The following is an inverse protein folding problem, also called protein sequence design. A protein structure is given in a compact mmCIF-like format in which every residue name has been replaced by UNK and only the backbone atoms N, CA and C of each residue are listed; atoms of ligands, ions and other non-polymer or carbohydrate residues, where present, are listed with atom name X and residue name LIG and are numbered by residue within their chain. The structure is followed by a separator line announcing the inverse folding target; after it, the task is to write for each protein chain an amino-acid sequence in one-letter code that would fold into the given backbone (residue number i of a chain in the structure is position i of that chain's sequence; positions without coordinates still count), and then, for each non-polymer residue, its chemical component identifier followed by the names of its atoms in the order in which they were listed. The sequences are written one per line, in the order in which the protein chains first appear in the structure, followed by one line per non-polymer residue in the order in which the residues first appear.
data_IF_329224470426
#
_entry.id   IF_329224470426
#
_cell.length_a   1.000
_cell.length_b   1.000
_cell.length_c   1.000
_cell.angle_alpha   90.00
_cell.angle_beta   90.00
_cell.angle_gamma   90.00
#
_symmetry.space_group_name_H-M   'P 1'
#
loop_
_entity.id
_entity.type
_entity.pdbx_description
1 polymer ?
#
# COMPACT_ATOMS: atom_id res chain seq x y z
N UNK A 1 -47.04 8.05 -3.17
CA UNK A 1 -46.95 7.48 -4.32
C UNK A 1 -47.12 7.66 -5.85
N UNK A 2 -46.50 8.42 -6.48
CA UNK A 2 -46.24 8.54 -7.99
C UNK A 2 -45.12 8.50 -8.57
N UNK A 3 -45.48 7.16 -9.66
CA UNK A 3 -44.38 6.62 -10.19
C UNK A 3 -44.25 7.31 -11.77
N UNK A 4 -42.87 8.46 -12.36
CA UNK A 4 -42.72 8.60 -13.47
C UNK A 4 -41.72 8.00 -14.07
N UNK A 5 -42.34 6.32 -15.45
CA UNK A 5 -41.65 5.99 -16.14
C UNK A 5 -41.34 6.84 -17.07
N UNK A 6 -40.14 7.62 -17.04
CA UNK A 6 -39.17 8.14 -18.78
C UNK A 6 -38.71 6.65 -19.18
N UNK A 7 -38.82 7.10 -20.80
CA UNK A 7 -38.54 5.70 -21.72
C UNK A 7 -37.37 5.83 -21.97
N UNK A 8 -36.47 4.59 -22.71
CA UNK A 8 -35.38 4.24 -23.22
C UNK A 8 -34.84 5.11 -24.06
N UNK A 9 -33.63 5.48 -24.24
CA UNK A 9 -32.92 5.83 -25.46
C UNK A 9 -31.57 5.26 -25.79
N UNK A 10 -31.56 3.75 -26.31
CA UNK A 10 -30.16 2.96 -26.87
C UNK A 10 -29.72 4.14 -28.20
N UNK A 11 -28.31 4.72 -28.03
CA UNK A 11 -27.61 5.17 -29.21
C UNK A 11 -26.09 4.34 -28.97
N UNK A 12 -26.06 2.81 -29.49
CA UNK A 12 -25.35 2.18 -30.20
C UNK A 12 -24.66 2.80 -31.03
N UNK A 13 -23.27 3.36 -31.25
CA UNK A 13 -22.47 3.32 -32.28
C UNK A 13 -21.17 3.00 -32.36
N UNK A 14 -21.72 1.75 -33.12
CA UNK A 14 -20.31 0.85 -33.38
C UNK A 14 -20.07 1.52 -34.82
N UNK A 15 -18.48 1.66 -34.77
CA UNK A 15 -17.76 2.08 -36.16
C UNK A 15 -16.35 1.31 -36.41
N UNK A 16 -16.75 -0.03 -36.66
CA UNK A 16 -15.89 -0.50 -37.56
C UNK A 16 -15.05 0.21 -38.84
N UNK A 17 -13.47 0.29 -38.73
CA UNK A 17 -12.78 0.74 -39.97
C UNK A 17 -11.80 -0.56 -39.61
N UNK A 18 -12.36 -1.60 -40.69
CA UNK A 18 -11.43 -2.33 -41.29
C UNK A 18 -11.02 -1.85 -42.79
N UNK A 19 -9.07 -2.04 -42.78
CA UNK A 19 -8.60 -1.95 -43.78
C UNK A 19 -7.42 -2.86 -44.27
N UNK A 20 -7.89 -3.76 -44.76
CA UNK A 20 -7.35 -4.85 -45.02
C UNK A 20 -5.71 -4.54 -45.86
N UNK A 21 -4.32 -4.64 -45.66
CA UNK A 21 -3.54 -4.96 -46.34
C UNK A 21 -2.97 -6.28 -47.00
N UNK A 22 -3.14 -7.18 -48.06
CA UNK A 22 -2.21 -8.44 -48.21
C UNK A 22 -1.05 -7.93 -48.37
N UNK A 23 0.09 -8.88 -47.81
CA UNK A 23 1.30 -8.44 -48.51
C UNK A 23 2.22 -9.89 -47.95
N UNK A 24 2.56 -10.97 -48.45
CA UNK A 24 3.41 -11.92 -48.36
C UNK A 24 4.64 -11.32 -47.99
N UNK A 25 5.32 -11.81 -46.74
CA UNK A 25 7.14 -12.14 -47.08
C UNK A 25 6.87 -13.24 -45.66
N UNK A 26 7.42 -14.33 -46.14
CA UNK A 26 7.91 -15.29 -45.07
C UNK A 26 9.35 -15.40 -44.74
N UNK A 27 9.06 -14.83 -42.76
CA UNK A 27 9.51 -15.38 -42.66
C UNK A 27 9.49 -16.72 -41.38
N UNK A 28 10.32 -17.40 -42.05
CA UNK A 28 10.73 -18.99 -41.18
C UNK A 28 11.61 -18.49 -40.09
N UNK A 29 11.36 -17.50 -38.91
CA UNK A 29 12.00 -17.59 -38.16
C UNK A 29 11.54 -18.45 -37.07
N UNK A 30 11.97 -19.42 -36.29
CA UNK A 30 11.55 -19.81 -35.14
C UNK A 30 12.44 -19.48 -34.04
N UNK A 31 11.84 -18.35 -33.62
CA UNK A 31 12.21 -17.39 -32.59
C UNK A 31 12.10 -18.87 -31.43
N UNK A 32 12.97 -19.27 -31.01
CA UNK A 32 13.24 -19.63 -29.76
C UNK A 32 13.02 -18.75 -29.02
N UNK A 33 11.93 -19.00 -28.11
CA UNK A 33 11.65 -18.57 -27.11
C UNK A 33 12.92 -17.92 -26.13
N UNK A 34 14.14 -17.12 -26.42
CA UNK A 34 14.82 -16.96 -25.58
C UNK A 34 13.90 -16.65 -24.09
N UNK A 35 13.77 -17.70 -23.30
CA UNK A 35 13.31 -16.83 -21.95
C UNK A 35 14.24 -16.08 -21.69
N UNK A 36 14.14 -14.51 -21.92
CA UNK A 36 14.85 -13.55 -21.56
C UNK A 36 14.23 -13.64 -20.20
N UNK A 37 15.41 -14.52 -19.43
CA UNK A 37 15.53 -14.15 -17.95
C UNK A 37 15.58 -12.75 -17.86
N UNK A 38 14.16 -12.25 -16.69
CA UNK A 38 14.43 -11.22 -16.14
C UNK A 38 15.68 -11.12 -15.57
N UNK A 39 16.75 -9.77 -15.53
CA UNK A 39 17.75 -9.85 -14.53
C UNK A 39 17.32 -9.65 -13.52
N UNK A 40 18.01 -10.41 -12.62
CA UNK A 40 17.62 -10.79 -11.14
C UNK A 40 18.22 -9.33 -11.08
N UNK A 41 16.72 -8.73 -10.40
CA UNK A 41 17.54 -7.19 -9.70
C UNK A 41 18.65 -7.36 -8.30
N UNK A 42 19.16 -6.41 -8.35
CA UNK A 42 20.79 -6.30 -7.54
C UNK A 42 20.16 -6.58 -6.21
N UNK A 43 20.31 -7.19 -5.05
CA UNK A 43 19.93 -6.47 -3.48
C UNK A 43 19.71 -5.14 -3.17
N UNK A 44 20.98 -4.44 -3.66
CA UNK A 44 20.91 -2.99 -3.55
C UNK A 44 20.02 -2.29 -4.37
N UNK A 45 19.42 -2.87 -5.53
CA UNK A 45 18.02 -2.08 -6.60
C UNK A 45 17.07 -2.09 -5.74
N UNK A 46 16.85 -3.56 -4.77
CA UNK A 46 15.30 -4.26 -4.54
C UNK A 46 15.20 -2.99 -3.06
N UNK A 47 16.64 -3.38 -2.21
CA UNK A 47 16.36 -2.03 -1.29
C UNK A 47 16.00 -0.72 -1.68
N UNK A 48 16.92 -0.09 -2.73
CA UNK A 48 16.20 1.12 -2.88
C UNK A 48 14.98 1.75 -3.28
N UNK A 49 14.30 0.07 -3.85
CA UNK A 49 12.42 0.67 -4.07
C UNK A 49 12.09 0.40 -2.82
N UNK A 50 12.67 -0.27 -2.24
CA UNK A 50 11.72 -0.47 -0.65
C UNK A 50 11.83 0.75 -0.12
N UNK A 51 12.74 1.89 -0.04
CA UNK A 51 13.03 2.65 0.34
C UNK A 51 12.30 3.59 -0.08
N UNK A 52 12.38 3.84 -1.45
CA UNK A 52 11.13 4.45 -2.12
C UNK A 52 9.84 4.10 -1.91
N UNK A 53 9.52 2.96 -1.80
CA UNK A 53 8.15 2.32 -1.95
C UNK A 53 7.06 3.64 -0.50
N UNK A 54 8.27 2.94 1.23
CA UNK A 54 7.77 3.24 1.95
C UNK A 54 8.07 4.87 2.41
N UNK A 55 9.20 5.48 1.80
CA UNK A 55 9.41 6.81 1.72
C UNK A 55 7.59 7.64 1.09
N UNK A 56 7.48 7.07 0.22
CA UNK A 56 6.53 7.19 -0.64
C UNK A 56 6.92 8.85 -1.79
N UNK A 57 5.68 9.83 -1.61
CA UNK A 57 5.55 11.58 -1.82
C UNK A 57 6.63 12.14 -0.88
N UNK A 58 7.01 11.70 0.35
CA UNK A 58 7.11 12.36 2.06
C UNK A 58 8.55 12.76 1.83
N UNK A 59 9.30 11.73 1.19
CA UNK A 59 10.78 11.38 1.06
C UNK A 59 11.41 13.46 1.47
N UNK A 60 11.75 13.53 3.14
CA UNK A 60 12.54 14.63 3.85
C UNK A 60 12.99 14.26 5.07
N UNK A 61 14.36 14.63 5.16
CA UNK A 61 14.42 14.55 6.09
C UNK A 61 14.55 13.01 7.05
N UNK A 62 13.83 12.89 8.16
CA UNK A 62 13.59 11.88 8.98
C UNK A 62 13.09 10.73 8.53
N UNK A 63 11.90 11.14 7.20
CA UNK A 63 11.57 9.82 6.41
C UNK A 63 12.63 9.41 5.62
N UNK A 64 13.81 9.48 5.85
CA UNK A 64 14.42 8.88 4.83
C UNK A 64 15.10 7.53 5.53
N UNK A 65 15.35 7.94 6.77
CA UNK A 65 16.38 7.08 8.05
C UNK A 65 15.14 5.87 8.42
N UNK A 66 13.97 6.77 8.57
CA UNK A 66 13.15 5.95 8.64
C UNK A 66 12.76 4.57 7.53
N UNK A 67 12.72 5.25 6.50
CA UNK A 67 12.72 4.09 5.14
C UNK A 67 13.88 3.36 4.98
N UNK A 68 15.15 3.86 5.73
CA UNK A 68 16.34 2.79 5.38
C UNK A 68 15.82 1.88 6.28
N UNK A 69 15.67 2.46 7.70
CA UNK A 69 15.55 1.04 8.82
C UNK A 69 14.51 0.04 7.97
N UNK A 70 13.31 0.51 7.49
CA UNK A 70 12.28 -0.29 7.20
C UNK A 70 12.91 -1.25 5.99
N UNK A 71 13.09 -0.81 4.96
CA UNK A 71 13.99 -1.66 4.22
C UNK A 71 14.78 -2.73 4.35
N UNK A 72 15.71 -2.26 5.42
CA UNK A 72 16.45 -3.33 5.88
C UNK A 72 16.42 -4.09 6.91
N UNK A 73 15.52 -3.85 7.34
CA UNK A 73 14.56 -4.84 8.75
C UNK A 73 13.75 -5.93 7.78
N UNK A 74 12.95 -5.40 7.39
CA UNK A 74 12.54 -6.50 6.11
C UNK A 74 12.97 -7.04 5.08
N UNK A 75 14.26 -6.70 4.77
CA UNK A 75 14.91 -7.99 3.59
C UNK A 75 15.98 -8.25 5.02
N UNK A 76 15.68 -8.60 6.29
CA UNK A 76 16.44 -9.41 7.18
C UNK A 76 15.46 -10.31 7.55
N UNK A 77 14.09 -9.87 7.29
CA UNK A 77 13.05 -11.57 7.68
C UNK A 77 12.51 -12.39 6.43
N UNK A 78 12.41 -11.31 5.16
CA UNK A 78 12.02 -11.67 3.91
C UNK A 78 12.91 -11.59 2.96
N UNK A 79 12.99 -12.67 2.02
CA UNK A 79 13.48 -12.50 0.48
C UNK A 79 13.14 -12.01 -0.20
N UNK A 80 13.63 -11.31 -1.35
CA UNK A 80 13.02 -10.94 -2.23
C UNK A 80 11.95 -11.55 -3.06
N UNK A 81 12.60 -13.04 -3.06
CA UNK A 81 11.37 -14.29 -4.07
C UNK A 81 10.16 -13.38 -3.46
N UNK A 82 10.43 -14.09 -1.53
CA UNK A 82 8.72 -13.84 -0.83
C UNK A 82 8.36 -12.71 -1.09
N UNK A 83 9.12 -11.74 -1.13
CA UNK A 83 8.20 -10.35 -1.60
C UNK A 83 7.60 -9.84 -2.43
N UNK A 84 8.03 -10.32 -3.23
CA UNK A 84 7.43 -10.86 -5.11
C UNK A 84 5.99 -11.68 -4.88
N UNK A 85 6.45 -12.59 -4.77
CA UNK A 85 5.60 -13.73 -4.41
C UNK A 85 4.63 -13.51 -3.45
N UNK A 86 4.86 -13.00 -2.36
CA UNK A 86 3.68 -12.15 -1.67
C UNK A 86 3.05 -10.84 -2.11
N UNK A 87 3.36 -10.36 -2.97
CA UNK A 87 2.67 -9.21 -4.13
C UNK A 87 3.42 -7.55 -3.26
N UNK A 88 4.30 -7.52 -2.60
CA UNK A 88 5.14 -6.77 -2.60
C UNK A 88 5.67 -6.20 -3.98
N UNK A 89 6.42 -6.62 -4.42
CA UNK A 89 7.12 -6.98 -5.98
C UNK A 89 6.18 -7.21 -7.14
N UNK A 90 6.64 -6.71 -8.41
CA UNK A 90 6.70 -7.36 -9.51
C UNK A 90 7.51 -8.45 -9.87
N UNK A 91 7.36 -8.98 -11.09
CA UNK A 91 8.15 -9.67 -11.88
C UNK A 91 9.85 -9.59 -12.28
N UNK A 92 9.74 -8.08 -12.16
CA UNK A 92 11.00 -7.61 -12.53
C UNK A 92 11.52 -7.05 -10.99
N UNK A 93 10.81 -6.95 -9.79
CA UNK A 93 11.64 -6.93 -8.74
C UNK A 93 11.47 -5.48 -8.25
N UNK A 94 10.07 -4.87 -8.37
CA UNK A 94 9.92 -3.30 -8.70
C UNK A 94 9.32 -3.60 -7.48
N UNK A 95 8.55 -2.54 -6.98
CA UNK A 95 6.98 -2.43 -6.07
C UNK A 95 6.38 -2.35 -6.86
N UNK A 96 4.95 -2.46 -6.47
CA UNK A 96 3.71 -2.57 -7.31
C UNK A 96 2.84 -1.01 -6.88
N UNK A 97 2.87 -0.34 -8.26
CA UNK A 97 1.96 1.00 -7.90
C UNK A 97 0.56 0.54 -6.80
N UNK A 98 0.05 -0.66 -6.74
CA UNK A 98 -1.09 -0.76 -5.85
C UNK A 98 -0.65 -1.65 -4.89
N UNK A 99 -0.40 -2.12 -4.29
CA UNK A 99 -0.08 -2.96 -3.07
C UNK A 99 -1.44 -3.98 -3.19
N UNK A 100 -1.02 -5.58 -3.76
CA UNK A 100 -1.83 -6.56 -3.58
C UNK A 100 -2.49 -7.15 -1.85
N UNK A 101 -3.29 -7.24 -1.99
CA UNK A 101 -3.29 -8.54 -0.38
C UNK A 101 -2.36 -9.09 -0.61
N UNK A 102 -1.56 -8.81 0.70
CA UNK A 102 -0.12 -9.45 1.01
C UNK A 102 -0.74 -10.96 1.99
N UNK A 103 0.44 -11.87 1.66
CA UNK A 103 0.14 -13.09 2.67
C UNK A 103 0.58 -13.03 3.80
N UNK A 104 -0.07 -13.80 4.75
CA UNK A 104 0.46 -13.72 6.39
C UNK A 104 1.79 -13.70 6.35
N UNK A 105 2.71 -14.58 5.89
CA UNK A 105 4.39 -14.16 6.39
C UNK A 105 4.77 -12.77 6.02
N UNK A 106 4.61 -12.41 4.56
CA UNK A 106 5.12 -11.09 4.42
C UNK A 106 4.38 -9.67 4.85
N UNK A 107 2.74 -9.76 5.27
CA UNK A 107 2.04 -8.74 5.83
C UNK A 107 2.92 -8.93 7.55
N UNK A 108 2.83 -9.93 8.43
CA UNK A 108 3.40 -10.20 9.43
C UNK A 108 5.21 -9.51 9.48
N UNK A 109 5.96 -10.01 8.72
CA UNK A 109 7.45 -9.43 8.71
C UNK A 109 7.02 -7.76 7.90
N UNK A 110 6.66 -7.57 7.72
CA UNK A 110 6.31 -5.97 6.62
C UNK A 110 5.79 -4.66 8.23
N UNK A 111 4.63 -5.84 8.90
CA UNK A 111 4.28 -4.82 10.20
C UNK A 111 5.50 -5.15 10.99
N UNK A 112 6.31 -6.50 11.11
CA UNK A 112 7.14 -5.97 12.58
C UNK A 112 8.64 -4.72 11.87
N UNK A 113 8.47 -5.12 10.55
CA UNK A 113 9.75 -4.15 10.14
C UNK A 113 9.36 -2.26 10.71
N UNK A 114 7.92 -2.16 9.87
CA UNK A 114 7.40 -0.78 10.38
C UNK A 114 7.47 -0.32 11.66
N UNK A 115 6.90 -1.28 12.70
CA UNK A 115 6.93 -0.97 14.44
C UNK A 115 7.93 -1.22 14.94
N UNK A 116 9.43 -1.87 14.46
CA UNK A 116 10.54 -1.71 14.77
C UNK A 116 11.54 -0.09 14.17
N UNK A 117 10.54 0.20 13.29
CA UNK A 117 11.74 1.49 12.50
C UNK A 117 10.85 2.56 12.62
N UNK A 118 9.39 2.89 12.77
CA UNK A 118 8.22 3.92 13.58
C UNK A 118 7.41 3.70 14.87
N UNK A 119 7.01 4.96 15.13
CA UNK A 119 6.16 4.64 16.12
C UNK A 119 4.70 5.28 15.74
N UNK A 120 3.84 4.08 16.11
CA UNK A 120 2.75 3.77 14.92
C UNK A 120 1.86 5.09 15.65
N UNK A 121 1.88 5.49 16.93
CA UNK A 121 1.21 7.07 17.11
C UNK A 121 2.10 8.14 16.74
N UNK A 122 3.00 8.37 16.85
CA UNK A 122 3.82 9.47 16.52
C UNK A 122 3.22 9.69 14.56
N UNK A 123 3.54 8.37 13.84
CA UNK A 123 2.92 8.16 12.22
C UNK A 123 1.62 8.63 12.12
N UNK A 124 0.57 8.47 13.29
CA UNK A 124 -0.90 8.67 12.75
C UNK A 124 -1.25 9.92 13.32
N UNK A 125 -0.73 10.12 14.28
CA UNK A 125 -0.73 11.48 14.64
C UNK A 125 -0.66 13.10 13.50
N UNK A 126 0.95 12.92 12.80
CA UNK A 126 1.36 13.75 11.81
C UNK A 126 0.14 13.32 10.54
N UNK A 127 0.02 12.06 10.02
CA UNK A 127 -0.96 11.89 9.14
C UNK A 127 -2.52 12.73 9.65
N UNK A 128 -3.16 12.76 10.69
CA UNK A 128 -3.96 13.25 11.10
C UNK A 128 -4.02 14.61 11.42
N UNK A 129 -2.91 15.07 11.56
CA UNK A 129 -2.53 16.28 11.17
C UNK A 129 -2.37 17.20 9.52
N UNK A 130 -2.20 16.24 8.98
CA UNK A 130 -1.88 16.56 8.08
C UNK A 130 -3.24 16.35 6.91
N UNK A 131 -4.09 15.92 7.44
CA UNK A 131 -5.70 15.47 7.09
C UNK A 131 -6.75 16.81 7.55
N UNK A 132 -6.09 17.18 8.96
CA UNK A 132 -7.24 18.40 9.16
C UNK A 132 -6.87 19.70 9.05
N UNK A 133 -5.58 19.59 8.67
CA UNK A 133 -4.99 20.79 8.19
C UNK A 133 -4.12 21.78 9.33
N UNK A 134 -3.68 20.94 10.15
CA UNK A 134 -2.88 21.78 11.45
C UNK A 134 -4.07 22.34 12.18
N UNK A 135 -5.19 21.70 12.62
CA UNK A 135 -6.75 22.08 13.57
C UNK A 135 -6.48 20.65 14.65
N UNK A 136 -5.56 20.02 14.86
CA UNK A 136 -5.75 18.89 15.15
C UNK A 136 -4.67 19.08 16.39
N UNK A 137 -5.10 19.11 17.46
CA UNK A 137 -4.26 19.04 19.02
C UNK A 137 -3.58 17.68 18.93
N UNK A 138 -2.14 17.85 18.76
CA UNK A 138 -1.30 16.59 18.37
C UNK A 138 -1.32 15.48 19.40
N UNK A 139 -1.09 16.50 20.14
CA UNK A 139 -0.31 16.17 21.50
C UNK A 139 -1.85 15.20 22.26
N UNK A 140 -2.63 15.36 22.48
CA UNK A 140 -4.45 15.17 22.97
C UNK A 140 -4.64 14.01 22.01
N UNK A 141 -4.65 14.16 20.71
CA UNK A 141 -4.82 12.93 19.84
C UNK A 141 -3.57 11.87 20.35
N UNK A 142 -2.17 11.89 20.14
CA UNK A 142 -1.23 11.25 20.75
C UNK A 142 -1.09 10.39 22.09
N UNK A 143 -1.77 11.38 23.00
CA UNK A 143 -2.45 10.74 24.18
C UNK A 143 -3.73 10.05 24.45
N UNK A 144 -4.64 10.07 23.72
CA UNK A 144 -5.79 9.40 23.36
C UNK A 144 -5.74 7.87 22.70
N UNK A 145 -4.49 8.35 21.79
CA UNK A 145 -4.46 7.04 21.14
C UNK A 145 -3.58 6.02 22.02
N UNK A 146 -2.81 6.70 22.65
CA UNK A 146 -1.91 5.57 23.70
C UNK A 146 -2.26 5.10 25.07
N UNK A 147 -3.66 5.71 25.15
CA UNK A 147 -4.18 5.47 26.51
C UNK A 147 -5.21 4.14 26.01
N UNK A 148 -5.44 3.65 24.71
CA UNK A 148 -6.38 2.97 23.81
C UNK A 148 -6.39 2.24 23.01
N UNK A 149 -4.93 1.99 22.40
CA UNK A 149 -4.42 1.02 21.87
C UNK A 149 -3.40 0.49 22.16
N UNK A 150 -3.15 -1.09 22.65
CA UNK A 150 -1.85 -1.22 22.97
C UNK A 150 -1.21 -2.30 21.93
N UNK A 151 -0.03 -2.49 21.92
CA UNK A 151 0.89 -2.87 20.93
C UNK A 151 0.95 -3.72 19.97
N UNK A 152 -0.03 -5.20 20.54
CA UNK A 152 -0.55 -6.22 20.39
C UNK A 152 -1.74 -6.13 19.18
N UNK A 153 -2.78 -5.10 19.64
CA UNK A 153 -3.34 -4.19 18.64
C UNK A 153 -3.56 -3.61 17.78
N UNK A 154 -2.21 -2.93 17.85
CA UNK A 154 -2.14 -2.01 16.48
C UNK A 154 -1.53 -3.12 15.23
N UNK A 155 -0.36 -4.20 16.01
CA UNK A 155 0.28 -5.21 15.23
C UNK A 155 -0.85 -5.95 14.37
N UNK A 156 -1.66 -6.83 15.21
CA UNK A 156 -2.74 -7.78 14.88
C UNK A 156 -4.00 -6.66 13.56
N UNK A 157 -4.36 -5.30 13.80
CA UNK A 157 -4.65 -4.57 13.25
C UNK A 157 -4.01 -4.47 11.54
N UNK A 158 -2.82 -4.09 11.96
CA UNK A 158 -2.02 -3.44 10.93
C UNK A 158 -1.83 -4.89 9.02
N UNK A 159 -1.38 -5.73 10.06
CA UNK A 159 -1.45 -7.46 9.85
C UNK A 159 -2.76 -7.60 8.81
N UNK A 160 -3.82 -7.32 9.67
CA UNK A 160 -5.06 -7.85 9.33
C UNK A 160 -5.56 -6.66 7.80
N UNK A 161 -4.94 -5.39 8.03
CA UNK A 161 -4.73 -4.37 7.31
C UNK A 161 -4.28 -4.85 5.80
N UNK A 162 -2.95 -5.44 6.35
CA UNK A 162 -2.08 -5.48 4.77
C UNK A 162 -2.97 -7.06 4.14
N UNK A 163 -3.47 -7.93 4.92
CA UNK A 163 -4.22 -8.76 4.00
C UNK A 163 -5.41 -8.55 3.74
N UNK A 164 -5.89 -7.67 3.72
CA UNK A 164 -7.62 -6.79 3.33
C UNK A 164 -8.48 -7.55 3.96
N UNK A 165 -8.21 -8.27 5.33
CA UNK A 165 -9.46 -8.42 6.24
C UNK A 165 -9.69 -7.06 7.04
N UNK A 166 -10.82 -7.03 6.23
CA UNK A 166 -11.07 -5.31 7.05
C UNK A 166 -12.58 -5.82 8.41
N UNK A 167 -12.63 -7.28 8.41
CA UNK A 167 -13.73 -7.57 9.09
C UNK A 167 -13.15 -8.05 10.31
N UNK A 168 -11.88 -8.12 10.62
CA UNK A 168 -10.91 -8.12 11.87
C UNK A 168 -11.00 -7.62 12.87
N UNK A 169 -11.69 -8.09 14.44
CA UNK A 169 -11.89 -7.05 15.29
C UNK A 169 -10.91 -6.18 15.29
N UNK A 170 -9.62 -5.79 15.32
CA UNK A 170 -8.50 -5.54 15.64
C UNK A 170 -8.50 -4.75 14.73
N UNK A 171 -8.99 -4.92 13.83
CA UNK A 171 -9.05 -3.16 12.08
C UNK A 171 -10.36 -2.17 13.07
N UNK A 172 -11.03 -3.34 13.58
CA UNK A 172 -12.53 -2.28 14.03
C UNK A 172 -12.14 -1.80 15.06
N UNK A 173 -11.43 -2.17 15.59
CA UNK A 173 -10.69 -1.46 17.48
C UNK A 173 -10.13 -0.07 16.91
N UNK A 174 -9.11 -0.14 16.13
CA UNK A 174 -8.25 0.21 15.65
C UNK A 174 -8.67 1.86 15.09
N UNK A 175 -9.93 1.43 14.06
CA UNK A 175 -10.22 2.47 13.37
C UNK A 175 -11.24 3.69 14.49
N UNK A 176 -12.21 2.82 15.16
CA UNK A 176 -12.51 3.27 16.24
C UNK A 176 -11.98 4.15 17.18
N UNK A 177 -10.84 4.03 17.72
CA UNK A 177 -10.06 4.34 19.01
C UNK A 177 -9.48 5.89 17.66
N UNK A 178 -8.76 5.58 16.64
CA UNK A 178 -8.55 7.01 15.86
C UNK A 178 -9.66 7.49 15.07
N UNK A 179 -10.84 7.50 15.28
CA UNK A 179 -12.03 7.86 14.48
C UNK A 179 -12.51 9.19 15.76
N UNK A 180 -12.36 8.27 17.48
CA UNK A 180 -13.15 8.79 18.65
C UNK A 180 -12.17 9.51 19.00
N UNK A 181 -10.38 9.56 19.13
CA UNK A 181 -9.84 10.24 19.10
C UNK A 181 -9.55 11.52 18.34
N UNK A 182 -9.50 11.36 17.05
CA UNK A 182 -9.75 12.68 16.27
C UNK A 182 -10.86 13.75 16.72
N UNK A 183 -11.79 13.42 17.19
CA UNK A 183 -13.20 14.03 16.83
C UNK A 183 -12.65 14.95 18.84
N UNK A 184 -12.10 14.06 19.51
CA UNK A 184 -11.83 14.77 21.15
C UNK A 184 -10.64 16.19 20.50
N UNK A 185 -9.45 15.33 19.77
CA UNK A 185 -8.53 16.61 19.73
C UNK A 185 -8.85 17.62 18.77
N UNK A 186 -10.06 17.60 18.03
CA UNK A 186 -10.49 19.07 17.37
C UNK A 186 -11.00 19.98 17.88
N UNK A 187 -10.50 21.25 18.34
CA UNK A 187 -10.90 22.70 18.88
C UNK A 187 -12.36 22.37 18.67
N UNK A 188 -13.53 22.95 19.71
CA UNK A 188 -14.78 23.29 18.88
C UNK A 188 -14.77 24.72 19.33
N UNK A 189 -14.15 25.37 17.77
CA UNK A 189 -14.52 26.96 17.15
C UNK A 189 -16.08 27.35 17.97
#
# INVERSE_FOLDING_TARGET
MRVHTRPERLAVLTLIVAASLPGLAACTAEAEADTVTAPASSPAQVRTALVDLYAGERASGDDADAAECFADDLLGRVSPEELRDGGVLDASYRPRGTLATLDRPVAEAWTEAQMSCTDFVAESTEAQEALTKGRLDADAYAACLDGRLDAETIRDASVSTLMARFDDPAVGEMSVAQSECSVLSVPRG
#
